data_IF_338533919005
#
_entry.id   IF_338533919005
#
_cell.length_a   1.000
_cell.length_b   1.000
_cell.length_c   1.000
_cell.angle_alpha   90.00
_cell.angle_beta   90.00
_cell.angle_gamma   90.00
#
_symmetry.space_group_name_H-M   'P 1'
#
loop_
_entity.id
_entity.type
_entity.pdbx_description
1 polymer ?
#
# COMPACT_ATOMS: atom_id res chain seq x y z
N UNK A 1 7.80 -19.07 -6.91
CA UNK A 1 7.33 -19.48 -5.94
C UNK A 1 6.06 -18.86 -5.84
N UNK A 2 5.11 -19.48 -5.20
CA UNK A 2 3.74 -19.11 -4.93
C UNK A 2 3.76 -17.94 -3.22
N UNK A 3 3.41 -17.40 -3.18
CA UNK A 3 3.33 -16.36 -2.33
C UNK A 3 1.52 -16.32 -1.45
N UNK A 4 1.08 -16.13 -0.56
CA UNK A 4 -0.46 -16.13 -0.20
C UNK A 4 -0.02 -14.89 -0.05
N UNK A 5 -1.36 -13.45 -0.76
CA UNK A 5 -1.45 -12.14 -0.50
C UNK A 5 -2.72 -12.27 0.04
N UNK A 6 -2.83 -12.17 1.39
CA UNK A 6 -4.03 -11.49 2.33
C UNK A 6 -5.03 -10.31 1.82
N UNK A 7 -5.74 -10.31 1.19
CA UNK A 7 -5.94 -8.99 0.86
C UNK A 7 -7.45 -9.41 -0.29
N UNK A 8 -8.50 -8.90 0.19
CA UNK A 8 -9.55 -8.83 -1.06
C UNK A 8 -9.94 -7.48 -1.58
N UNK A 9 -8.68 -6.87 -1.66
CA UNK A 9 -8.53 -5.77 -3.02
C UNK A 9 -8.32 -5.63 -4.55
N UNK A 10 -8.92 -6.16 -5.56
CA UNK A 10 -8.32 -6.15 -6.56
C UNK A 10 -7.48 -5.64 -6.94
N UNK A 11 -7.50 -4.37 -6.88
CA UNK A 11 -6.45 -3.15 -7.48
C UNK A 11 -4.95 -3.26 -6.60
N UNK A 12 -5.13 -3.42 -5.15
CA UNK A 12 -3.19 -4.06 -4.73
C UNK A 12 -3.61 -5.18 -4.88
N UNK A 13 -3.87 -6.52 -5.56
CA UNK A 13 -3.79 -7.66 -5.67
C UNK A 13 -2.77 -7.39 -7.63
N UNK A 14 -3.63 -6.59 -8.69
CA UNK A 14 -3.83 -6.30 -9.93
C UNK A 14 -2.14 -5.60 -9.71
N UNK A 15 -1.99 -4.35 -9.07
CA UNK A 15 -0.67 -3.80 -8.67
C UNK A 15 0.47 -4.42 -8.77
N UNK A 16 0.31 -5.28 -7.25
CA UNK A 16 1.36 -6.02 -6.83
C UNK A 16 2.35 -7.10 -7.73
N UNK A 17 1.14 -7.35 -8.60
CA UNK A 17 1.77 -9.04 -9.62
C UNK A 17 2.39 -8.15 -10.71
N UNK A 18 1.66 -6.70 -10.98
CA UNK A 18 2.60 -6.55 -11.98
C UNK A 18 3.83 -5.97 -11.44
N UNK A 19 4.43 -5.14 -10.05
CA UNK A 19 5.58 -5.08 -9.71
C UNK A 19 6.38 -6.19 -9.51
N UNK A 20 5.53 -7.44 -9.62
CA UNK A 20 6.59 -8.73 -9.00
C UNK A 20 6.72 -9.39 -10.72
N UNK A 21 6.18 -8.81 -11.62
CA UNK A 21 6.59 -9.41 -12.68
C UNK A 21 8.05 -9.98 -13.24
N UNK A 22 8.32 -10.90 -13.82
CA UNK A 22 9.67 -11.43 -13.91
C UNK A 22 10.57 -12.00 -12.31
N UNK A 23 10.10 -11.61 -11.30
CA UNK A 23 11.05 -12.03 -10.29
C UNK A 23 10.71 -12.94 -9.49
N UNK A 24 10.03 -14.04 -9.99
CA UNK A 24 10.03 -15.67 -10.11
C UNK A 24 8.79 -15.33 -8.28
N UNK A 25 8.26 -14.66 -8.04
CA UNK A 25 7.08 -14.73 -7.19
C UNK A 25 5.61 -14.67 -7.60
N UNK A 26 5.01 -15.60 -7.17
CA UNK A 26 3.86 -15.66 -7.79
C UNK A 26 2.97 -15.34 -6.41
N UNK A 27 2.11 -14.17 -6.54
CA UNK A 27 1.17 -14.12 -5.71
C UNK A 27 -0.37 -14.32 -5.65
N UNK A 28 -0.40 -15.57 -4.93
CA UNK A 28 -1.85 -16.02 -4.59
C UNK A 28 -2.59 -15.56 -3.70
N UNK A 29 -4.40 -15.42 -4.04
CA UNK A 29 -5.31 -14.90 -2.93
C UNK A 29 -5.46 -16.51 -2.36
N UNK A 30 -5.92 -16.28 -1.30
CA UNK A 30 -6.62 -17.83 -0.60
C UNK A 30 -7.84 -17.73 -1.15
N UNK A 31 -7.97 -19.18 -1.22
CA UNK A 31 -9.37 -19.61 -1.85
C UNK A 31 -10.92 -19.87 -0.93
N UNK A 32 -10.25 -19.38 0.02
CA UNK A 32 -11.07 -19.55 1.58
C UNK A 32 -11.62 -18.09 1.94
N UNK A 33 -12.61 -17.68 1.99
CA UNK A 33 -13.11 -16.41 2.13
C UNK A 33 -12.07 -15.27 3.44
N UNK A 34 -11.44 -14.32 3.24
CA UNK A 34 -10.55 -13.90 3.85
C UNK A 34 -11.67 -13.04 4.92
N UNK A 35 -11.47 -13.14 6.15
CA UNK A 35 -12.38 -12.58 7.14
C UNK A 35 -12.09 -11.22 7.15
N UNK A 36 -12.67 -10.22 7.98
CA UNK A 36 -12.36 -8.86 8.12
C UNK A 36 -11.87 -9.12 9.64
N UNK A 37 -10.51 -8.66 9.45
CA UNK A 37 -9.41 -8.62 10.73
C UNK A 37 -9.58 -7.26 11.80
N UNK A 38 -10.26 -6.77 12.78
CA UNK A 38 -10.24 -5.88 13.02
C UNK A 38 -8.76 -5.32 12.94
N UNK A 39 -8.57 -3.77 12.81
CA UNK A 39 -6.77 -3.52 12.90
C UNK A 39 -7.18 -3.07 14.09
N UNK A 40 -5.98 -2.90 14.92
CA UNK A 40 -5.35 -2.13 16.10
C UNK A 40 -5.47 -0.61 15.80
N UNK A 41 -5.92 0.02 17.48
CA UNK A 41 -5.73 1.51 17.00
C UNK A 41 -4.41 2.31 17.29
N UNK A 42 -3.66 2.71 16.09
CA UNK A 42 -1.97 2.88 16.10
C UNK A 42 -2.34 4.06 15.17
N UNK A 43 -1.14 5.07 15.35
CA UNK A 43 -0.68 6.10 14.04
C UNK A 43 0.06 5.68 13.14
N UNK A 44 0.88 4.20 13.70
CA UNK A 44 2.13 3.49 13.47
C UNK A 44 1.58 2.51 12.38
N UNK A 45 1.79 2.86 11.12
CA UNK A 45 1.79 1.72 9.81
C UNK A 45 1.72 0.97 10.12
N UNK A 46 3.08 1.12 10.62
CA UNK A 46 4.00 -0.64 10.29
C UNK A 46 3.61 -1.44 11.66
N UNK A 47 2.85 -0.81 12.83
CA UNK A 47 2.66 -1.76 13.98
C UNK A 47 1.10 -2.39 13.22
N UNK A 48 0.08 -1.40 12.26
CA UNK A 48 -1.00 -2.22 12.00
C UNK A 48 -1.10 -3.16 11.18
N UNK A 49 0.17 -2.85 10.15
CA UNK A 49 0.54 -4.02 8.71
C UNK A 49 0.83 -5.24 9.63
N UNK A 50 1.64 -4.81 10.68
CA UNK A 50 2.56 -6.44 11.33
C UNK A 50 1.41 -7.06 11.82
N UNK A 51 0.39 -6.20 12.50
CA UNK A 51 -0.61 -7.31 13.62
C UNK A 51 -1.61 -7.87 12.87
N UNK A 52 -2.05 -7.07 11.31
CA UNK A 52 -2.70 -7.76 10.54
C UNK A 52 -2.24 -8.74 9.81
N UNK A 53 -1.22 -8.91 9.59
CA UNK A 53 -0.10 -10.29 9.03
C UNK A 53 -0.23 -11.27 9.87
N UNK A 54 -0.18 -11.22 11.53
CA UNK A 54 0.08 -11.68 12.31
C UNK A 54 -1.44 -13.12 12.82
N UNK A 55 -2.58 -12.11 12.51
CA UNK A 55 -3.94 -12.39 12.23
C UNK A 55 -4.10 -13.29 11.24
N UNK A 56 -3.93 -12.45 10.43
CA UNK A 56 -4.12 -13.83 9.05
C UNK A 56 -3.01 -15.03 9.00
N UNK A 57 -1.81 -14.68 9.54
CA UNK A 57 -1.11 -15.88 9.52
C UNK A 57 -1.88 -16.78 10.51
N UNK A 58 -2.62 -16.56 11.69
CA UNK A 58 -3.21 -17.35 12.49
C UNK A 58 -4.14 -17.61 12.27
N UNK A 59 -4.95 -17.50 11.52
CA UNK A 59 -5.90 -17.97 10.54
C UNK A 59 -5.99 -19.11 9.07
N UNK A 60 -4.47 -18.52 8.75
CA UNK A 60 -4.19 -19.14 6.93
C UNK A 60 -3.16 -19.97 7.54
N UNK A 61 -2.28 -20.46 8.57
CA UNK A 61 -0.90 -21.00 9.26
C UNK A 61 -0.55 -21.42 7.72
N UNK A 62 0.32 -20.45 7.13
CA UNK A 62 1.13 -20.39 6.03
C UNK A 62 1.72 -19.19 5.67
N UNK A 63 2.76 -18.64 5.09
CA UNK A 63 3.78 -18.19 4.50
C UNK A 63 2.63 -17.07 3.78
N UNK A 64 3.06 -15.56 4.08
CA UNK A 64 2.00 -14.87 3.55
C UNK A 64 2.49 -13.33 3.66
N UNK A 65 1.93 -12.53 2.85
CA UNK A 65 2.14 -11.00 2.40
C UNK A 65 0.52 -10.36 3.04
N UNK A 66 0.95 -9.04 3.83
CA UNK A 66 -0.67 -7.96 3.60
C UNK A 66 0.78 -6.78 3.31
N UNK A 67 -0.63 -5.78 2.52
CA UNK A 67 -0.15 -4.49 2.27
C UNK A 67 -1.02 -3.53 2.86
N UNK A 68 -0.83 -2.44 3.70
CA UNK A 68 -1.61 -1.12 3.97
C UNK A 68 -0.73 -0.41 3.36
N UNK A 69 -1.54 0.94 3.15
CA UNK A 69 -0.93 2.02 2.51
C UNK A 69 -1.81 3.28 2.89
N UNK A 70 -1.41 4.57 3.25
CA UNK A 70 -2.14 5.52 3.82
C UNK A 70 -1.85 6.84 3.06
N UNK A 71 -2.10 7.88 2.92
CA UNK A 71 -1.63 9.27 3.05
C UNK A 71 -1.76 9.78 4.10
N UNK A 72 -0.48 10.71 4.04
CA UNK A 72 0.01 11.83 5.20
C UNK A 72 0.19 13.00 4.86
N UNK A 73 -0.91 13.58 5.37
CA UNK A 73 -0.91 15.21 5.14
C UNK A 73 0.22 15.89 6.18
N UNK A 74 1.44 16.50 5.55
CA UNK A 74 2.25 17.56 6.43
C UNK A 74 1.48 18.41 7.36
N UNK A 75 0.65 19.76 6.69
CA UNK A 75 -0.41 20.51 7.25
C UNK A 75 -1.17 20.09 8.13
N UNK A 76 -1.30 18.79 8.22
CA UNK A 76 -2.22 18.45 9.28
C UNK A 76 -1.77 17.11 9.91
N UNK A 77 -0.47 17.17 10.56
CA UNK A 77 0.40 16.83 11.52
C UNK A 77 0.71 15.00 10.45
N UNK A 78 0.46 14.55 9.61
CA UNK A 78 0.09 13.37 8.74
C UNK A 78 -0.97 12.71 8.91
N UNK A 79 -2.13 13.66 9.50
CA UNK A 79 -3.84 12.79 9.11
C UNK A 79 -3.91 12.78 7.84
N UNK A 80 -4.28 11.92 7.42
CA UNK A 80 -5.20 10.73 7.98
C UNK A 80 -4.31 9.23 7.87
N UNK A 81 -2.67 9.80 7.67
CA UNK A 81 -2.01 8.87 7.76
C UNK A 81 -3.02 6.86 7.42
N UNK A 82 -3.05 6.30 8.76
CA UNK A 82 -3.44 4.92 9.16
C UNK A 82 -4.95 5.20 8.47
N UNK A 83 -4.89 6.23 9.04
CA UNK A 83 -6.90 6.47 8.98
C UNK A 83 -7.66 6.75 7.60
N UNK A 84 -6.68 7.07 6.67
CA UNK A 84 -6.95 7.28 5.17
C UNK A 84 -8.29 6.80 4.59
N UNK A 85 -8.29 5.40 4.65
CA UNK A 85 -9.83 4.67 4.15
C UNK A 85 -11.22 5.47 5.11
N UNK A 86 -10.63 5.83 6.41
CA UNK A 86 -11.81 6.05 7.00
C UNK A 86 -12.18 7.93 6.58
N UNK A 87 -11.06 8.72 6.62
CA UNK A 87 -11.46 9.93 6.54
C UNK A 87 -11.74 10.06 5.08
N UNK A 88 -11.21 9.30 3.89
CA UNK A 88 -11.86 9.02 2.29
C UNK A 88 -13.41 8.58 2.58
N UNK A 89 -13.90 7.99 3.00
CA UNK A 89 -14.88 7.53 3.61
C UNK A 89 -16.59 8.40 3.95
N UNK A 90 -15.65 9.17 5.38
CA UNK A 90 -16.91 9.84 5.98
C UNK A 90 -16.35 11.13 5.76
N UNK A 91 -15.19 11.71 4.70
CA UNK A 91 -15.05 13.15 4.97
C UNK A 91 -15.19 13.77 3.35
N UNK A 92 -14.47 12.93 2.88
CA UNK A 92 -13.77 12.65 1.27
C UNK A 92 -12.66 13.46 1.13
N UNK A 93 -11.79 13.47 -0.28
CA UNK A 93 -10.49 14.23 -0.64
C UNK A 93 -11.03 15.49 -1.18
N UNK A 94 -11.85 15.77 -1.47
CA UNK A 94 -12.37 17.07 -1.96
C UNK A 94 -12.95 17.90 -1.10
N UNK A 95 -13.36 17.61 0.44
CA UNK A 95 -13.58 18.28 1.56
C UNK A 95 -12.00 18.64 2.19
N UNK A 96 -11.42 17.64 2.17
CA UNK A 96 -10.10 17.33 3.01
C UNK A 96 -9.27 18.45 2.27
N UNK A 97 -9.31 19.00 0.74
CA UNK A 97 -8.97 19.96 -0.11
C UNK A 97 -9.04 21.15 0.49
N UNK A 98 -10.39 21.45 0.42
CA UNK A 98 -10.68 22.44 0.63
C UNK A 98 -10.37 23.10 2.15
N UNK A 99 -10.50 22.42 3.10
CA UNK A 99 -9.66 22.58 4.54
C UNK A 99 -8.72 23.22 3.95
N UNK A 100 -7.76 22.84 3.39
CA UNK A 100 -6.31 22.69 3.12
C UNK A 100 -5.96 24.14 2.32
N UNK A 101 -7.09 24.46 1.87
CA UNK A 101 -6.88 25.64 0.63
C UNK A 101 -6.05 25.30 -0.15
N UNK A 102 -5.75 24.41 -0.46
CA UNK A 102 -5.13 23.45 -1.87
C UNK A 102 -3.49 23.97 -1.64
N UNK A 103 -2.91 22.98 -2.49
CA UNK A 103 -1.26 22.90 -2.64
C UNK A 103 -0.35 22.22 -1.28
N UNK A 104 -1.31 21.76 -0.72
CA UNK A 104 -0.31 21.12 0.54
C UNK A 104 0.37 19.55 0.35
N UNK A 105 1.54 20.09 1.20
CA UNK A 105 2.89 18.75 1.41
C UNK A 105 1.98 17.77 1.52
N UNK A 106 2.65 15.89 1.23
CA UNK A 106 1.91 15.05 0.87
C UNK A 106 2.93 13.72 0.77
N UNK A 107 2.73 12.85 1.48
CA UNK A 107 3.20 11.28 0.78
C UNK A 107 2.26 10.30 1.51
N UNK A 108 2.64 9.44 -0.20
CA UNK A 108 1.82 8.27 0.35
C UNK A 108 3.05 6.99 0.95
N UNK A 109 2.69 5.97 1.68
CA UNK A 109 3.08 5.39 2.40
C UNK A 109 2.58 3.64 2.14
N UNK A 110 3.42 3.11 1.68
CA UNK A 110 3.15 1.77 1.37
C UNK A 110 3.79 0.57 2.08
N UNK A 111 3.27 -0.40 3.09
CA UNK A 111 4.01 -0.57 3.83
C UNK A 111 3.37 -2.34 3.76
N UNK A 112 4.53 -3.17 3.62
CA UNK A 112 3.95 -4.53 3.18
C UNK A 112 5.48 -5.52 4.71
N UNK A 113 3.93 -6.35 4.78
CA UNK A 113 4.64 -7.21 5.83
C UNK A 113 4.51 -8.35 5.07
N UNK A 114 5.31 -9.51 5.67
CA UNK A 114 5.76 -10.95 5.07
C UNK A 114 6.10 -11.55 6.10
N UNK A 115 5.17 -12.51 6.36
CA UNK A 115 5.29 -13.40 7.88
C UNK A 115 4.99 -14.60 7.84
N UNK A 116 5.95 -15.89 7.52
CA UNK A 116 6.02 -17.26 7.76
C UNK A 116 6.00 -17.81 9.15
N UNK A 117 5.59 -16.70 10.38
CA UNK A 117 5.62 -17.72 11.63
C UNK A 117 6.50 -17.33 12.53
N UNK A 118 7.42 -17.01 12.02
CA UNK A 118 9.23 -16.40 12.54
C UNK A 118 9.21 -14.67 13.49
N UNK A 119 9.55 -14.36 12.33
CA UNK A 119 9.81 -12.93 12.30
C UNK A 119 9.59 -11.90 11.43
N UNK A 120 8.43 -10.97 11.56
CA UNK A 120 8.06 -10.14 10.71
C UNK A 120 8.85 -9.58 9.93
N UNK A 121 9.11 -9.65 8.79
CA UNK A 121 9.67 -8.97 7.36
C UNK A 121 8.97 -7.97 6.44
N UNK A 122 9.45 -6.21 6.89
CA UNK A 122 8.86 -5.56 6.84
C UNK A 122 9.68 -4.21 5.69
N UNK A 123 8.61 -3.95 4.98
CA UNK A 123 9.20 -3.04 3.85
C UNK A 123 8.38 -1.95 3.35
N UNK A 124 8.74 -0.54 3.35
CA UNK A 124 8.36 0.35 3.61
C UNK A 124 8.74 1.36 2.41
N UNK A 125 7.50 2.07 1.32
CA UNK A 125 7.95 3.01 0.56
C UNK A 125 7.22 4.16 0.58
N UNK A 126 7.84 5.36 0.61
CA UNK A 126 7.35 6.84 1.06
C UNK A 126 7.49 7.32 -0.24
N UNK A 127 6.11 7.70 -1.48
CA UNK A 127 5.75 8.31 -1.94
C UNK A 127 5.93 9.96 -2.03
N UNK A 128 6.31 10.46 -1.64
CA UNK A 128 6.22 12.48 -1.54
C UNK A 128 6.11 12.53 -2.31
N UNK A 129 5.13 14.00 -2.91
CA UNK A 129 4.31 14.84 -3.45
C UNK A 129 3.83 16.08 -3.16
N UNK A 130 2.83 16.68 -3.76
CA UNK A 130 1.66 17.73 -3.85
C UNK A 130 0.15 17.57 -3.93
N UNK A 131 -0.59 17.35 -2.93
CA UNK A 131 -1.83 17.70 -3.21
C UNK A 131 -2.01 18.74 -4.00
N UNK A 132 -3.21 18.68 -5.02
CA UNK A 132 -2.99 20.03 -5.98
C UNK A 132 -4.35 20.66 -5.14
N UNK A 133 -4.27 21.93 -5.41
CA UNK A 133 -5.99 22.61 -5.37
C UNK A 133 -7.46 22.12 -6.11
N UNK A 134 -6.99 21.85 -7.65
CA UNK A 134 -7.69 21.34 -8.84
C UNK A 134 -7.32 19.84 -9.27
N UNK A 135 -8.10 19.04 -8.96
CA UNK A 135 -8.10 18.01 -9.50
C UNK A 135 -7.54 17.73 -10.99
N UNK A 136 -6.98 16.53 -11.53
CA UNK A 136 -6.43 16.36 -12.62
C UNK A 136 -6.52 14.90 -12.99
N UNK A 137 -6.91 14.56 -14.11
CA UNK A 137 -6.80 12.69 -14.65
C UNK A 137 -7.84 12.10 -14.12
N UNK A 138 -8.67 11.47 -14.94
CA UNK A 138 -9.47 10.40 -14.53
C UNK A 138 -9.35 8.84 -14.30
N UNK A 139 -8.24 8.36 -14.59
CA UNK A 139 -7.66 7.09 -13.81
C UNK A 139 -7.22 6.89 -13.14
N UNK A 140 -7.99 6.82 -11.68
CA UNK A 140 -7.47 6.76 -10.65
C UNK A 140 -8.72 6.41 -9.32
N UNK A 141 -8.28 7.18 -8.02
CA UNK A 141 -9.10 6.79 -7.00
C UNK A 141 -9.25 7.72 -5.70
N UNK A 142 -10.12 8.15 -4.97
CA UNK A 142 -9.79 8.60 -3.90
C UNK A 142 -8.93 10.04 -4.51
N UNK A 143 -7.47 10.22 -3.84
CA UNK A 143 -6.86 11.51 -3.30
C UNK A 143 -6.14 11.48 -5.04
N UNK A 144 -5.95 10.70 -5.86
CA UNK A 144 -5.15 10.15 -6.98
C UNK A 144 -4.98 11.73 -7.85
N UNK A 145 -6.12 11.53 -8.11
CA UNK A 145 -5.97 12.90 -9.02
C UNK A 145 -6.14 14.46 -8.50
N UNK A 146 -5.55 14.45 -7.06
CA UNK A 146 -4.99 15.42 -6.30
C UNK A 146 -3.47 15.57 -6.16
N UNK A 147 -3.15 14.44 -5.59
CA UNK A 147 -1.71 13.71 -5.83
C UNK A 147 -0.59 13.35 -7.18
N UNK A 148 0.25 14.55 -7.21
CA UNK A 148 1.15 14.83 -7.91
C UNK A 148 2.23 14.30 -6.99
N UNK A 149 3.17 13.35 -7.55
CA UNK A 149 4.20 12.47 -6.87
C UNK A 149 5.53 13.67 -7.56
N UNK A 150 6.48 13.01 -6.68
CA UNK A 150 7.29 14.61 -7.07
C UNK A 150 8.17 14.37 -8.15
N UNK A 151 9.15 15.11 -8.68
CA UNK A 151 9.99 14.71 -9.95
C UNK A 151 8.66 14.35 -10.78
N UNK A 152 7.66 14.32 -10.50
CA UNK A 152 6.59 14.33 -12.03
C UNK A 152 6.22 15.27 -12.09
N UNK A 153 5.23 15.45 -13.72
CA UNK A 153 4.19 16.11 -14.15
C UNK A 153 2.97 16.12 -14.29
N UNK A 154 2.49 14.48 -13.92
CA UNK A 154 1.32 13.56 -14.38
C UNK A 154 0.67 13.58 -12.64
N UNK A 155 -0.50 13.69 -11.76
CA UNK A 155 -1.02 13.46 -10.60
C UNK A 155 -1.46 11.46 -11.64
N UNK A 156 -1.53 10.69 -10.02
CA UNK A 156 -1.49 9.66 -10.40
C UNK A 156 -2.76 9.12 -10.90
N UNK A 157 -3.83 10.01 -11.12
CA UNK A 157 -5.23 10.14 -12.08
C UNK A 157 -4.54 10.16 -13.53
N UNK A 158 -3.86 10.60 -13.68
CA UNK A 158 -3.32 11.03 -15.22
C UNK A 158 -2.31 10.18 -15.62
N UNK A 159 -1.87 8.96 -14.77
CA UNK A 159 -0.64 8.08 -15.14
C UNK A 159 -1.53 6.62 -15.18
N UNK A 160 -1.15 5.96 -16.49
CA UNK A 160 -1.90 4.30 -16.68
C UNK A 160 -1.14 4.06 -15.70
N UNK A 161 -2.03 2.66 -15.59
CA UNK A 161 -1.85 1.39 -14.75
C UNK A 161 -0.02 0.99 -14.42
N UNK A 162 0.15 0.89 -15.50
CA UNK A 162 1.48 0.66 -15.66
C UNK A 162 2.81 1.54 -14.88
N UNK A 163 2.61 2.95 -15.03
CA UNK A 163 3.19 4.08 -14.88
C UNK A 163 3.01 3.61 -13.33
N UNK A 164 1.74 3.83 -12.66
CA UNK A 164 1.32 3.91 -11.45
C UNK A 164 2.34 2.50 -10.67
N UNK A 165 2.09 1.64 -11.08
CA UNK A 165 3.40 0.14 -10.71
C UNK A 165 4.15 -0.05 -10.83
N UNK A 166 5.09 0.91 -11.22
CA UNK A 166 6.19 1.09 -11.21
C UNK A 166 6.90 2.74 -10.36
N UNK A 167 6.13 3.27 -9.96
CA UNK A 167 6.46 3.96 -8.69
C UNK A 167 6.58 3.26 -7.48
N UNK A 168 5.59 2.07 -7.45
CA UNK A 168 5.66 1.07 -6.35
C UNK A 168 6.54 0.19 -6.29
N UNK A 169 6.67 0.04 -7.38
CA UNK A 169 7.47 -1.48 -8.15
C UNK A 169 8.71 -2.19 -6.88
N UNK A 170 9.20 -0.84 -6.44
CA UNK A 170 10.30 -0.70 -5.70
C UNK A 170 10.64 -1.87 -4.74
N UNK A 171 9.90 -1.35 -3.64
CA UNK A 171 9.05 -2.21 -2.43
C UNK A 171 8.56 -3.41 -2.79
N UNK A 172 8.10 -3.56 -3.40
CA UNK A 172 7.85 -5.59 -3.95
C UNK A 172 8.65 -6.14 -4.63
N UNK A 173 9.56 -6.04 -5.41
CA UNK A 173 11.07 -6.29 -5.64
C UNK A 173 12.21 -6.29 -4.61
N UNK A 174 12.09 -5.84 -3.78
CA UNK A 174 12.92 -5.51 -2.45
C UNK A 174 12.38 -7.08 -1.53
N UNK A 175 10.70 -7.37 -1.52
CA UNK A 175 10.34 -7.74 -0.96
C UNK A 175 10.90 -9.40 -1.95
N UNK A 176 10.80 -9.77 -3.14
CA UNK A 176 11.19 -10.86 -3.97
C UNK A 176 12.54 -10.94 -3.62
N UNK A 177 13.79 -10.42 -3.67
CA UNK A 177 14.65 -9.85 -3.34
C UNK A 177 15.28 -11.30 -1.71
N UNK A 178 14.51 -10.82 -1.15
CA UNK A 178 14.52 -11.52 0.32
C UNK A 178 14.16 -12.69 0.32
N UNK A 179 13.19 -13.14 -0.38
CA UNK A 179 12.60 -14.40 -0.24
C UNK A 179 13.16 -15.26 -1.60
N UNK A 180 14.32 -14.66 -2.21
CA UNK A 180 15.09 -15.26 -3.30
C UNK A 180 16.41 -15.78 -1.96
N UNK A 181 16.84 -15.21 -1.18
CA UNK A 181 17.85 -15.24 0.09
C UNK A 181 17.60 -16.28 0.88
N UNK A 182 16.02 -16.45 1.56
CA UNK A 182 15.48 -16.99 2.71
C UNK A 182 15.35 -18.33 2.25
N UNK A 183 15.16 -18.48 0.43
CA UNK A 183 15.10 -20.32 -0.23
C UNK A 183 16.62 -20.38 0.12
N UNK A 184 17.51 -20.28 -0.48
CA UNK A 184 19.04 -20.29 -0.59
C UNK A 184 19.56 -20.89 0.49
N UNK A 185 19.13 -20.12 2.16
CA UNK A 185 19.25 -20.76 3.42
C UNK A 185 18.66 -21.58 4.06
N UNK A 186 17.49 -22.63 3.20
CA UNK A 186 16.70 -23.58 3.41
C UNK A 186 17.08 -24.80 2.41
N UNK A 187 18.02 -24.83 1.67
CA UNK A 187 17.98 -25.99 1.08
C UNK A 187 19.86 -26.38 1.10
#
# INVERSE_FOLDING_TARGET
MNLTYATTNKYKLAGAKQALAGTGVNLIVPDEALPDVPEIQSDDQTAVSVDKALKYYDLLKRPLVVMDSGLFIDELNGFPGVYTKYALDTIGIDRIIQLLGGGARAYTQRTITYFDGNKPQIFTLKLRGTLLKEPRGNNGRNYDKYFLPDDKNKTLAEMTDEEKAELTAAVWRELAARLSVLKLNHE
#
